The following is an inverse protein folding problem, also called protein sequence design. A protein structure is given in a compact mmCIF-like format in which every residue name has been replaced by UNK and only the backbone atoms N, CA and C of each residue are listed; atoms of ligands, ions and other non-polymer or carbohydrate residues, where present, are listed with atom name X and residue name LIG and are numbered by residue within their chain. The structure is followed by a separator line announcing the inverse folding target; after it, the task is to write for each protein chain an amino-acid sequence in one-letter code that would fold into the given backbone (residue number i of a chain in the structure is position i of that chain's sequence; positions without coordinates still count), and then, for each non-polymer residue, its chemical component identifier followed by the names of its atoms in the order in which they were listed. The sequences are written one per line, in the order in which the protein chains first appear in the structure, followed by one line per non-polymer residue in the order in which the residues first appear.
data_IF_297319103176
#
_entry.id   IF_297319103176
#
_cell.length_a   1.000
_cell.length_b   1.000
_cell.length_c   1.000
_cell.angle_alpha   90.00
_cell.angle_beta   90.00
_cell.angle_gamma   90.00
#
_symmetry.space_group_name_H-M   'P 1'
#
loop_
_entity.id
_entity.type
_entity.pdbx_description
1 polymer ?
#
# COMPACT_ATOMS: atom_id res chain seq x y z
N UNK A 1 -30.41 8.84 54.30
CA UNK A 1 -29.59 9.47 53.13
C UNK A 1 -29.00 8.61 52.57
N UNK A 2 -29.10 8.14 51.58
CA UNK A 2 -28.96 7.02 50.44
C UNK A 2 -27.86 7.99 49.63
N UNK A 3 -26.55 7.48 49.32
CA UNK A 3 -25.77 8.17 48.66
C UNK A 3 -25.47 7.23 46.90
N UNK A 4 -26.15 8.53 46.35
CA UNK A 4 -26.48 7.73 45.29
C UNK A 4 -24.72 8.06 44.52
N UNK A 5 -23.91 6.71 44.32
CA UNK A 5 -22.25 6.82 43.87
C UNK A 5 -22.86 6.88 42.35
N UNK A 6 -22.13 7.62 41.74
CA UNK A 6 -21.93 8.40 40.00
C UNK A 6 -20.73 7.96 39.91
N UNK A 7 -20.94 6.54 39.19
CA UNK A 7 -20.43 5.55 38.33
C UNK A 7 -20.00 6.89 37.23
N UNK A 8 -18.73 7.40 36.77
CA UNK A 8 -18.26 7.75 35.98
C UNK A 8 -18.00 6.91 34.55
N UNK A 9 -18.64 6.52 33.78
CA UNK A 9 -18.57 6.02 32.42
C UNK A 9 -16.86 6.55 31.59
N UNK A 10 -16.13 5.67 32.06
CA UNK A 10 -14.54 5.71 31.59
C UNK A 10 -15.18 5.46 30.01
N UNK A 11 -14.75 6.82 29.45
CA UNK A 11 -14.89 6.60 27.83
C UNK A 11 -13.34 6.08 27.36
N UNK A 12 -14.08 5.11 26.87
CA UNK A 12 -13.05 4.01 26.09
C UNK A 12 -12.14 5.20 25.40
N UNK A 13 -11.19 6.21 25.17
CA UNK A 13 -10.23 6.60 24.50
C UNK A 13 -9.66 5.36 23.26
N UNK A 14 -9.99 5.37 22.56
CA UNK A 14 -9.86 4.82 21.27
C UNK A 14 -8.15 5.66 21.21
N UNK A 15 -7.23 4.33 21.37
CA UNK A 15 -5.85 4.59 21.43
C UNK A 15 -5.96 5.42 19.88
N UNK A 16 -5.18 6.53 19.66
CA UNK A 16 -4.55 7.49 19.07
C UNK A 16 -4.06 6.71 18.56
N UNK A 17 -4.29 6.17 17.02
CA UNK A 17 -3.29 5.60 15.98
C UNK A 17 -2.16 6.27 16.16
N UNK A 18 -1.45 5.98 16.85
CA UNK A 18 0.19 6.41 16.42
C UNK A 18 0.06 6.50 15.38
N UNK A 19 0.32 8.21 15.03
CA UNK A 19 0.83 9.05 13.88
C UNK A 19 1.72 8.25 13.00
N UNK A 20 1.31 7.73 11.81
CA UNK A 20 2.08 6.83 10.67
C UNK A 20 3.53 8.04 10.75
N UNK A 21 4.38 7.21 11.06
CA UNK A 21 5.36 8.41 10.68
C UNK A 21 5.73 8.51 9.22
N UNK A 22 5.22 9.95 9.02
CA UNK A 22 5.69 9.98 7.56
C UNK A 22 6.65 10.24 7.50
N UNK A 23 7.48 10.90 8.36
CA UNK A 23 9.26 10.63 7.97
C UNK A 23 9.84 9.60 7.52
N UNK A 24 9.44 8.10 7.94
CA UNK A 24 10.19 6.99 7.82
C UNK A 24 9.72 6.61 6.58
N UNK A 25 8.53 7.11 6.02
CA UNK A 25 8.09 6.81 4.29
C UNK A 25 9.22 6.71 3.46
N UNK A 26 9.22 6.32 2.32
CA UNK A 26 9.78 6.59 1.14
C UNK A 26 9.26 8.07 0.56
N UNK A 27 10.51 8.48 -0.12
CA UNK A 27 10.06 10.04 -0.41
C UNK A 27 9.21 9.79 -1.67
N UNK A 28 8.64 9.03 -2.69
CA UNK A 28 7.44 9.26 -3.33
C UNK A 28 6.85 8.57 -2.73
N UNK A 29 6.33 7.74 -1.59
CA UNK A 29 5.05 7.72 -1.24
C UNK A 29 4.27 9.12 -0.29
N UNK A 30 5.43 9.79 0.43
CA UNK A 30 5.51 11.06 0.96
C UNK A 30 4.64 11.88 -0.24
N UNK A 31 5.13 12.14 -1.32
CA UNK A 31 4.63 13.20 -1.85
C UNK A 31 3.08 12.26 -2.18
N UNK A 32 3.12 11.33 -2.98
CA UNK A 32 2.01 10.88 -3.20
C UNK A 32 0.97 10.91 -2.22
N UNK A 33 0.79 10.92 -0.76
CA UNK A 33 0.05 11.19 0.29
C UNK A 33 -0.06 13.01 0.27
N UNK A 34 0.84 13.41 0.01
CA UNK A 34 0.89 14.83 0.09
C UNK A 34 -0.37 15.46 -1.15
N UNK A 35 -0.07 14.72 -2.24
CA UNK A 35 -1.02 15.20 -3.52
C UNK A 35 -2.58 14.66 -3.21
N UNK A 36 -3.07 13.56 -2.47
CA UNK A 36 -4.08 12.92 -1.88
C UNK A 36 -4.80 13.94 -1.06
N UNK A 37 -3.53 14.55 0.02
CA UNK A 37 -4.57 15.06 1.32
C UNK A 37 -4.91 17.04 0.51
N UNK A 38 -4.22 16.97 -0.40
CA UNK A 38 -4.45 18.42 -1.41
C UNK A 38 -5.63 18.81 -2.15
N UNK A 39 -6.53 17.25 -2.20
CA UNK A 39 -7.67 17.10 -2.73
C UNK A 39 -9.11 16.89 -1.84
N UNK A 40 -9.88 18.32 -1.93
CA UNK A 40 -10.70 17.96 -0.64
C UNK A 40 -11.95 17.34 -0.33
N UNK A 41 -12.40 16.34 -1.88
CA UNK A 41 -13.49 15.73 -2.35
C UNK A 41 -13.05 13.88 -2.42
N UNK A 42 -14.24 13.29 -1.80
CA UNK A 42 -13.81 12.00 -2.58
C UNK A 42 -13.69 11.41 -4.00
N UNK A 43 -14.97 12.55 -5.18
CA UNK A 43 -14.92 12.08 -6.20
C UNK A 43 -13.74 12.21 -6.90
N UNK A 44 -12.91 13.82 -6.70
CA UNK A 44 -11.83 13.81 -7.10
C UNK A 44 -10.15 13.06 -6.49
N UNK A 45 -10.42 12.38 -5.43
CA UNK A 45 -9.46 11.49 -5.13
C UNK A 45 -9.62 10.03 -5.95
N UNK A 46 -10.83 9.75 -6.25
CA UNK A 46 -11.53 8.70 -6.96
C UNK A 46 -10.99 8.87 -8.81
N UNK A 47 -10.79 9.91 -9.26
CA UNK A 47 -9.99 10.35 -10.48
C UNK A 47 -8.55 10.42 -10.48
N UNK A 48 -7.89 10.63 -9.09
CA UNK A 48 -6.80 10.05 -8.86
C UNK A 48 -6.29 9.31 -9.04
N UNK A 49 -7.22 7.93 -8.72
CA UNK A 49 -6.81 6.91 -8.75
C UNK A 49 -6.58 6.05 -9.87
N UNK A 50 -7.71 6.37 -10.71
CA UNK A 50 -8.14 6.22 -12.23
C UNK A 50 -7.05 6.98 -13.25
N UNK A 51 -6.04 8.17 -12.41
CA UNK A 51 -5.13 8.76 -13.22
C UNK A 51 -3.99 7.72 -12.84
N UNK A 52 -3.83 7.61 -11.63
CA UNK A 52 -2.68 6.53 -11.97
C UNK A 52 -2.67 5.13 -12.38
N UNK A 53 -3.64 4.99 -12.21
CA UNK A 53 -3.79 3.52 -13.03
C UNK A 53 -3.68 3.41 -14.61
N UNK A 54 -3.97 4.93 -15.60
CA UNK A 54 -3.41 4.99 -16.63
C UNK A 54 -1.76 5.01 -16.97
N UNK A 55 -1.36 5.24 -15.34
CA UNK A 55 0.31 5.51 -15.84
C UNK A 55 0.60 4.43 -15.56
N UNK A 56 0.01 3.23 -15.12
CA UNK A 56 1.05 1.67 -15.04
C UNK A 56 1.82 1.22 -16.61
N UNK A 57 2.52 0.47 -16.49
CA UNK A 57 3.19 -0.03 -17.30
C UNK A 57 3.03 -1.12 -17.84
N UNK A 58 3.09 -1.70 -19.39
CA UNK A 58 2.56 -3.08 -20.27
C UNK A 58 2.97 -3.77 -18.72
N UNK A 59 2.19 -4.99 -18.27
CA UNK A 59 2.28 -6.43 -17.63
C UNK A 59 2.80 -7.05 -18.41
N UNK A 60 3.87 -7.94 -18.12
CA UNK A 60 4.15 -9.45 -18.82
C UNK A 60 2.96 -10.32 -18.81
N UNK A 61 2.82 -11.08 -19.86
CA UNK A 61 1.24 -11.80 -19.98
C UNK A 61 1.68 -13.44 -19.45
N UNK A 62 3.21 -13.80 -19.35
CA UNK A 62 3.62 -14.76 -18.45
C UNK A 62 3.81 -14.75 -17.06
N UNK A 63 3.47 -13.37 -16.89
CA UNK A 63 3.39 -13.43 -15.08
C UNK A 63 2.65 -13.41 -14.86
N UNK A 64 1.59 -13.41 -15.31
CA UNK A 64 -0.02 -13.53 -14.74
C UNK A 64 -0.58 -14.62 -14.50
N UNK A 65 0.29 -15.40 -13.07
CA UNK A 65 0.31 -16.70 -12.64
C UNK A 65 -0.29 -16.00 -11.32
N UNK A 66 -0.42 -17.34 -10.78
CA UNK A 66 -1.08 -17.32 -9.02
C UNK A 66 -0.30 -16.95 -8.34
N UNK A 67 0.81 -17.02 -8.31
CA UNK A 67 2.65 -16.79 -7.34
C UNK A 67 2.42 -15.32 -7.43
N UNK A 68 1.99 -14.72 -8.71
CA UNK A 68 2.17 -12.98 -8.43
C UNK A 68 0.71 -12.13 -8.57
N UNK A 69 -0.25 -13.52 -8.21
CA UNK A 69 -1.65 -12.88 -7.92
C UNK A 69 -1.72 -12.66 -6.25
N UNK A 70 -2.36 -11.33 -6.07
CA UNK A 70 -2.50 -10.61 -4.50
C UNK A 70 -4.26 -11.47 -3.91
N UNK A 71 -3.27 -12.44 -2.55
CA UNK A 71 -4.72 -12.98 -2.24
C UNK A 71 -6.12 -12.05 -1.65
N UNK A 72 -7.23 -12.59 -1.45
CA UNK A 72 -7.90 -11.72 -0.63
C UNK A 72 -8.71 -10.73 -1.45
N UNK A 73 -8.32 -10.37 -2.56
CA UNK A 73 -8.54 -8.97 -3.16
C UNK A 73 -9.85 -9.52 -3.82
N UNK A 74 -11.13 -8.93 -4.04
CA UNK A 74 -11.98 -8.97 -4.82
C UNK A 74 -11.86 -8.97 -6.39
N UNK A 75 -10.80 -8.44 -7.39
CA UNK A 75 -10.72 -8.14 -8.58
C UNK A 75 -9.09 -9.05 -8.19
N UNK A 76 -8.88 -9.41 -9.39
CA UNK A 76 -7.53 -10.26 -9.55
C UNK A 76 -6.22 -8.86 -9.77
N UNK A 77 -5.40 -8.67 -8.86
CA UNK A 77 -3.87 -8.37 -8.93
C UNK A 77 -3.06 -8.91 -9.00
N UNK A 78 -1.85 -8.50 -10.00
CA UNK A 78 -0.81 -9.12 -9.79
C UNK A 78 0.43 -8.13 -9.86
N UNK A 79 1.21 -8.56 -9.13
CA UNK A 79 2.78 -8.02 -8.49
C UNK A 79 3.56 -8.40 -8.53
N UNK A 80 5.18 -7.92 -9.49
CA UNK A 80 6.33 -8.57 -9.66
C UNK A 80 7.13 -7.62 -9.43
N UNK A 81 8.25 -7.50 -8.72
CA UNK A 81 8.94 -7.25 -7.78
C UNK A 81 10.43 -7.00 -8.42
N UNK A 82 11.27 -6.45 -8.95
CA UNK A 82 12.72 -6.18 -9.45
C UNK A 82 13.58 -5.42 -8.97
N UNK A 83 15.00 -6.36 -8.57
CA UNK A 83 15.93 -5.49 -8.13
C UNK A 83 16.89 -4.86 -8.83
N UNK A 84 17.37 -3.70 -8.93
CA UNK A 84 18.31 -2.84 -9.65
C UNK A 84 18.98 -1.85 -8.12
N UNK A 85 20.36 -1.51 -8.61
CA UNK A 85 21.09 -1.13 -7.59
C UNK A 85 20.48 -0.91 -6.30
N UNK A 86 20.52 -1.63 -5.59
CA UNK A 86 19.65 -2.30 -4.45
C UNK A 86 18.61 -1.38 -4.10
N UNK A 87 18.09 -1.38 -5.21
CA UNK A 87 16.19 -0.48 -4.84
C UNK A 87 15.39 -1.29 -5.32
N UNK A 88 14.37 -1.69 -5.03
CA UNK A 88 13.27 -2.32 -5.47
C UNK A 88 12.28 -1.95 -6.38
N UNK A 89 11.52 -2.20 -7.82
CA UNK A 89 11.09 -1.37 -8.54
C UNK A 89 9.63 -2.48 -8.69
N UNK A 90 8.71 -2.00 -8.94
CA UNK A 90 7.04 -2.90 -9.22
C UNK A 90 6.79 -2.61 -10.61
N UNK A 91 6.26 -4.12 -11.11
CA UNK A 91 4.91 -3.83 -11.83
C UNK A 91 3.83 -4.54 -11.67
N UNK A 92 2.58 -4.18 -12.15
CA UNK A 92 1.74 -4.65 -11.50
C UNK A 92 0.16 -4.51 -12.44
N UNK A 93 -0.41 -5.30 -12.39
CA UNK A 93 -2.26 -4.86 -12.97
C UNK A 93 -3.00 -5.24 -12.89
N UNK A 94 -4.38 -5.31 -12.94
CA UNK A 94 -5.62 -5.82 -12.35
C UNK A 94 -6.41 -5.80 -13.82
N UNK A 95 -7.95 -6.21 -13.17
CA UNK A 95 -9.00 -6.45 -14.24
C UNK A 95 -9.87 -5.25 -13.49
N UNK A 96 -9.84 -5.07 -12.61
CA UNK A 96 -10.47 -3.48 -12.18
C UNK A 96 -10.03 -2.32 -12.23
N UNK A 97 -10.60 -1.31 -12.85
CA UNK A 97 -9.79 -0.03 -13.13
C UNK A 97 -9.62 0.64 -11.74
N UNK A 98 -10.69 0.35 -11.16
CA UNK A 98 -10.06 1.36 -9.47
C UNK A 98 -8.99 0.40 -8.47
N UNK A 99 -9.16 -1.01 -8.27
CA UNK A 99 -8.10 -1.61 -8.08
C UNK A 99 -6.86 -1.04 -8.87
N UNK A 100 -6.54 -1.31 -9.97
CA UNK A 100 -5.23 -1.03 -10.39
C UNK A 100 -4.99 0.46 -10.42
N UNK A 101 -5.72 1.32 -9.91
CA UNK A 101 -5.26 2.82 -9.37
C UNK A 101 -4.80 2.40 -8.17
N UNK A 102 -5.43 1.44 -7.37
CA UNK A 102 -4.81 1.69 -6.09
C UNK A 102 -3.28 0.82 -5.97
N UNK A 103 -2.85 -0.60 -6.57
CA UNK A 103 -1.51 -1.21 -7.17
C UNK A 103 -0.63 -0.21 -8.02
N UNK A 104 -1.45 0.76 -8.77
CA UNK A 104 -0.84 2.05 -9.68
C UNK A 104 0.40 3.10 -7.85
N UNK A 105 -0.77 2.95 -7.48
CA UNK A 105 -0.40 4.59 -6.54
C UNK A 105 0.51 3.27 -5.32
N UNK A 106 0.68 2.34 -4.70
CA UNK A 106 1.83 1.35 -4.44
C UNK A 106 3.58 0.95 -5.99
N UNK A 107 2.81 0.66 -6.20
CA UNK A 107 4.00 0.90 -7.39
C UNK A 107 4.66 1.85 -7.89
N UNK A 108 3.80 3.52 -7.61
CA UNK A 108 5.01 4.62 -7.75
C UNK A 108 5.39 4.89 -6.52
N UNK A 109 4.75 4.88 -5.56
CA UNK A 109 5.24 5.23 -4.40
C UNK A 109 6.25 4.42 -3.70
N UNK A 110 5.95 3.11 -3.90
CA UNK A 110 7.33 2.16 -3.65
C UNK A 110 8.46 1.82 -4.57
N UNK A 111 8.50 1.95 -5.58
CA UNK A 111 9.71 2.25 -6.74
C UNK A 111 10.73 3.03 -6.53
N UNK A 112 11.77 2.21 -6.50
CA UNK A 112 12.94 3.37 -6.10
C UNK A 112 13.47 3.61 -4.88
N UNK A 113 12.50 2.42 -3.98
CA UNK A 113 13.21 2.44 -2.18
C UNK A 113 13.92 1.15 -2.82
N UNK A 114 14.54 1.30 -1.15
CA UNK A 114 15.36 0.40 -0.93
C UNK A 114 14.58 -0.78 0.01
N UNK A 115 14.89 -2.20 0.16
CA UNK A 115 14.64 -3.26 0.99
C UNK A 115 13.86 -2.99 2.50
N UNK A 116 14.78 -2.09 2.68
CA UNK A 116 14.25 -1.46 4.23
C UNK A 116 13.50 -0.87 4.65
N UNK A 117 12.95 0.39 3.81
CA UNK A 117 12.41 1.44 2.92
C UNK A 117 10.97 0.43 3.15
N UNK A 118 11.10 -0.36 2.07
CA UNK A 118 9.84 -1.25 1.77
C UNK A 118 8.82 -1.52 2.63
N UNK A 119 10.05 -2.52 3.56
CA UNK A 119 9.81 -3.50 5.01
C UNK A 119 9.16 -2.14 6.01
N UNK A 120 9.68 -1.54 6.28
CA UNK A 120 9.28 -0.78 7.06
C UNK A 120 8.20 0.62 7.02
N UNK A 121 7.58 -0.05 6.09
CA UNK A 121 5.76 0.62 5.38
C UNK A 121 5.22 -0.04 6.39
N UNK A 122 4.18 0.72 7.54
CA UNK A 122 3.10 0.10 7.99
C UNK A 122 1.66 0.49 7.62
N UNK A 123 0.67 -0.30 7.08
CA UNK A 123 -0.43 -0.44 6.85
C UNK A 123 -1.38 0.37 6.93
N UNK A 124 -1.09 1.19 7.99
CA UNK A 124 -1.88 2.06 8.37
C UNK A 124 -1.57 3.19 7.68
N UNK A 125 -0.76 3.92 6.82
CA UNK A 125 -0.51 5.31 6.14
C UNK A 125 -1.46 5.04 5.10
N UNK A 126 -2.38 4.04 4.99
CA UNK A 126 -3.33 4.24 4.19
C UNK A 126 -4.52 5.21 4.50
N UNK A 127 -4.91 5.28 6.01
CA UNK A 127 -5.77 6.47 6.40
C UNK A 127 -5.23 7.91 5.94
N UNK A 128 -3.91 8.56 5.81
CA UNK A 128 -3.46 9.40 5.71
C UNK A 128 -3.59 9.98 4.44
N UNK A 129 -3.97 8.73 2.98
CA UNK A 129 -4.67 8.98 1.61
C UNK A 129 -6.36 9.76 1.79
N UNK A 130 -7.15 9.53 3.02
CA UNK A 130 -8.42 10.14 3.13
C UNK A 130 -8.97 9.25 1.88
N UNK A 131 -8.85 8.12 1.89
CA UNK A 131 -9.36 7.14 1.12
C UNK A 131 -10.28 6.25 1.65
N UNK A 132 -10.52 6.50 2.93
CA UNK A 132 -11.68 5.24 3.86
C UNK A 132 -13.14 5.82 3.16
N UNK A 133 -13.35 6.88 3.26
CA UNK A 133 -15.12 6.94 2.28
C UNK A 133 -15.17 6.82 1.10
N UNK A 134 -14.18 6.61 0.36
CA UNK A 134 -13.76 6.27 -1.02
C UNK A 134 -13.82 4.81 -1.15
N UNK A 135 -13.71 3.87 -0.28
CA UNK A 135 -13.25 2.82 -0.17
C UNK A 135 -14.01 2.07 0.67
N UNK A 136 -14.71 0.54 -0.04
CA UNK A 136 -15.57 -0.34 0.61
C UNK A 136 -14.26 -1.19 1.33
N UNK A 137 -15.04 -1.96 2.97
CA UNK A 137 -13.78 -2.02 3.55
C UNK A 137 -13.01 -3.66 2.63
N UNK A 138 -13.62 -4.30 1.74
CA UNK A 138 -13.08 -5.20 1.02
C UNK A 138 -12.00 -4.54 0.72
N UNK A 139 -12.05 -3.52 -0.13
CA UNK A 139 -11.18 -3.29 -0.98
C UNK A 139 -9.98 -2.30 -0.22
N UNK A 140 -10.27 -1.69 1.26
CA UNK A 140 -9.05 -1.68 2.24
C UNK A 140 -8.60 -2.71 2.50
N UNK A 141 -8.85 -3.73 2.49
CA UNK A 141 -8.35 -5.17 3.08
C UNK A 141 -7.27 -5.74 1.73
N UNK A 142 -8.23 -5.22 0.34
CA UNK A 142 -7.42 -5.71 -0.82
C UNK A 142 -5.98 -4.62 -0.88
N UNK A 143 -6.16 -3.53 -0.77
CA UNK A 143 -5.01 -2.72 -0.44
C UNK A 143 -3.88 -2.68 0.11
N UNK A 144 -4.19 -2.82 1.68
CA UNK A 144 -3.65 -3.58 2.90
C UNK A 144 -2.75 -4.89 2.58
N UNK A 145 -3.19 -6.02 1.70
CA UNK A 145 -2.89 -7.27 1.31
C UNK A 145 -1.82 -7.27 0.02
N UNK A 146 -2.12 -5.96 -1.11
CA UNK A 146 -1.37 -5.75 -1.95
C UNK A 146 -0.03 -5.43 -1.17
N UNK A 147 -0.18 -4.51 -0.49
CA UNK A 147 1.39 -3.90 0.62
C UNK A 147 1.98 -5.01 1.00
N UNK A 148 1.41 -5.98 1.83
CA UNK A 148 1.86 -7.46 2.32
C UNK A 148 2.94 -7.81 1.18
N UNK A 149 2.04 -8.12 0.29
CA UNK A 149 2.52 -9.30 -0.83
C UNK A 149 3.66 -8.32 -1.46
N UNK A 150 3.98 -7.42 -1.82
CA UNK A 150 5.03 -6.59 -2.08
C UNK A 150 6.03 -6.25 -1.06
N UNK A 151 5.68 -6.67 0.28
CA UNK A 151 6.63 -6.61 1.09
C UNK A 151 7.13 -8.04 1.02
N UNK A 152 6.61 -8.66 0.97
CA UNK A 152 7.01 -10.20 1.42
C UNK A 152 7.59 -10.47 0.08
N UNK A 153 7.10 -10.44 -1.14
CA UNK A 153 8.11 -10.17 -2.60
C UNK A 153 9.74 -9.66 -2.66
N UNK A 154 9.77 -8.41 -1.88
CA UNK A 154 10.83 -7.48 -1.44
C UNK A 154 12.16 -8.60 -0.87
N UNK A 155 11.27 -8.90 0.10
CA UNK A 155 12.10 -9.96 1.20
C UNK A 155 12.75 -11.13 0.11
N UNK A 156 12.10 -11.91 -0.30
CA UNK A 156 11.96 -13.09 -1.19
C UNK A 156 13.08 -12.65 -2.33
N UNK A 157 12.83 -11.43 -3.24
CA UNK A 157 13.91 -11.03 -4.00
C UNK A 157 14.87 -10.57 -3.15
N UNK A 158 15.54 -9.79 -2.60
CA UNK A 158 16.21 -9.37 -1.75
C UNK A 158 17.38 -10.65 -1.10
N UNK A 159 16.83 -11.55 -0.31
CA UNK A 159 17.49 -12.65 -0.18
C UNK A 159 17.73 -13.85 -1.32
N UNK A 160 17.54 -14.02 -2.34
CA UNK A 160 17.82 -14.28 -3.53
C UNK A 160 19.05 -13.63 -4.46
N UNK A 161 18.60 -12.24 -4.65
CA UNK A 161 20.23 -11.39 -5.14
C UNK A 161 21.23 -11.43 -3.90
N UNK A 162 21.06 -11.19 -2.69
CA UNK A 162 22.45 -11.46 -2.09
C UNK A 162 23.02 -12.90 -2.02
N UNK A 163 21.94 -13.82 -2.01
CA UNK A 163 22.59 -15.92 -2.27
C UNK A 163 23.30 -15.84 -3.18
N UNK A 164 22.74 -15.13 -4.71
CA UNK A 164 23.72 -15.07 -5.95
C UNK A 164 25.14 -14.11 -6.11
N UNK A 165 25.09 -13.34 -4.94
CA UNK A 165 26.18 -12.52 -4.57
C UNK A 165 27.22 -13.21 -3.96
N UNK A 166 26.97 -14.28 -3.20
CA UNK A 166 27.80 -14.98 -2.36
C UNK A 166 28.49 -16.15 -3.18
N UNK A 167 27.71 -16.75 -4.05
CA UNK A 167 27.57 -17.72 -5.13
C UNK A 167 29.00 -17.22 -6.39
N UNK A 168 29.16 -15.83 -6.33
CA UNK A 168 29.67 -15.23 -7.33
C UNK A 168 31.29 -15.00 -7.06
#
# INVERSE_FOLDING_TARGET
RSRRASVRAAGFRRPAVAAADVDALPAELKKIIGAFQMVPDPMSRYKQLLFFAAKLKDFPEDARVDENKVPGCVSQVWVVPRIEDDKVYFVADSDSQLTKGLAALLVEGLSGATPKEIMAVEPDFVELLGLGQSLTPSRTNGFMNMLRLMQKKTLEAFMAAEAAKEDA
#
